data_IF_833591720983
#
_entry.id   IF_833591720983
#
_cell.length_a   1.000
_cell.length_b   1.000
_cell.length_c   1.000
_cell.angle_alpha   90.00
_cell.angle_beta   90.00
_cell.angle_gamma   90.00
#
_symmetry.space_group_name_H-M   'P 1'
#
loop_
_entity.id
_entity.type
_entity.pdbx_description
1 polymer ?
#
# COMPACT_ATOMS: atom_id res chain seq x y z
N UNK A 1 27.99 -12.22 4.19
CA UNK A 1 26.73 -10.39 4.84
C UNK A 1 26.16 -10.77 4.36
N UNK A 2 24.97 -11.53 4.65
CA UNK A 2 23.57 -10.98 3.75
C UNK A 2 23.13 -9.82 3.82
N UNK A 3 22.70 -8.88 3.22
CA UNK A 3 22.02 -7.67 3.33
C UNK A 3 20.74 -8.25 3.96
N UNK A 4 20.83 -7.48 4.72
CA UNK A 4 19.58 -7.60 5.95
C UNK A 4 18.00 -7.20 4.95
N UNK A 5 17.55 -8.36 4.55
CA UNK A 5 16.28 -7.36 3.91
C UNK A 5 15.79 -6.30 5.03
N UNK A 6 15.97 -4.92 4.49
CA UNK A 6 15.20 -3.89 5.52
C UNK A 6 13.77 -4.10 4.87
N UNK A 7 13.30 -4.53 6.00
CA UNK A 7 11.33 -4.86 5.93
C UNK A 7 10.94 -3.66 5.45
N UNK A 8 10.49 -3.68 4.44
CA UNK A 8 10.05 -2.07 3.86
C UNK A 8 9.63 -1.58 4.97
N UNK A 9 10.16 -0.30 5.29
CA UNK A 9 9.47 0.96 6.37
C UNK A 9 8.00 0.87 6.26
N UNK A 10 7.14 1.22 7.42
CA UNK A 10 5.64 0.82 6.99
C UNK A 10 5.59 2.40 5.81
N UNK A 11 6.10 3.40 5.87
CA UNK A 11 6.33 4.73 5.24
C UNK A 11 6.61 4.23 3.90
N UNK A 12 7.43 3.59 3.54
CA UNK A 12 7.79 2.85 2.22
C UNK A 12 6.50 2.26 1.60
N UNK A 13 5.40 1.41 2.29
CA UNK A 13 4.81 0.25 1.97
C UNK A 13 3.26 1.20 1.44
N UNK A 14 3.19 2.22 2.67
CA UNK A 14 1.76 3.09 2.19
C UNK A 14 2.52 4.21 0.84
N UNK A 15 3.83 4.65 0.77
CA UNK A 15 4.47 5.05 -0.53
C UNK A 15 3.87 4.39 -1.74
N UNK A 16 4.31 2.91 -2.31
CA UNK A 16 4.24 2.07 -2.64
C UNK A 16 2.49 1.81 -2.95
N UNK A 17 1.86 1.65 -2.09
CA UNK A 17 0.50 1.54 -2.71
C UNK A 17 -0.45 2.54 -2.98
N UNK A 18 0.27 4.07 -2.76
CA UNK A 18 -0.28 5.18 -3.15
C UNK A 18 0.35 5.18 -4.56
N UNK A 19 1.47 5.08 -4.65
CA UNK A 19 2.03 4.57 -6.69
C UNK A 19 1.31 4.12 -7.42
N UNK A 20 0.90 2.74 -6.78
CA UNK A 20 0.23 1.69 -7.49
C UNK A 20 -1.63 2.43 -7.90
N UNK A 21 -2.09 3.05 -6.76
CA UNK A 21 -3.12 3.45 -7.19
C UNK A 21 -3.32 4.73 -7.99
N UNK A 22 -1.91 5.48 -8.13
CA UNK A 22 -1.66 6.46 -8.52
C UNK A 22 -1.56 6.02 -10.20
N UNK A 23 -0.92 5.19 -10.57
CA UNK A 23 -0.96 4.36 -11.77
C UNK A 23 -1.89 3.35 -12.29
N UNK A 24 -2.92 3.58 -11.60
CA UNK A 24 -4.40 3.04 -12.48
C UNK A 24 -5.25 4.35 -12.06
N UNK A 25 -4.75 5.81 -12.33
CA UNK A 25 -5.34 6.50 -12.75
C UNK A 25 -6.16 6.80 -11.70
N UNK A 26 -6.18 6.65 -10.24
CA UNK A 26 -6.72 7.61 -9.17
C UNK A 26 -5.42 8.34 -8.58
N UNK A 27 -6.08 10.32 -8.43
CA UNK A 27 -5.05 11.20 -7.83
C UNK A 27 -4.85 10.91 -6.93
N UNK A 28 -3.16 11.21 -6.62
CA UNK A 28 -2.77 11.36 -5.21
C UNK A 28 -3.39 11.57 -4.07
N UNK A 29 -4.40 12.63 -3.43
CA UNK A 29 -5.31 12.73 -2.69
C UNK A 29 -6.53 11.88 -2.86
N UNK A 30 -7.36 11.25 -3.31
CA UNK A 30 -8.22 10.20 -3.64
C UNK A 30 -7.70 9.02 -3.12
N UNK A 31 -5.98 8.67 -3.47
CA UNK A 31 -5.12 7.68 -3.14
C UNK A 31 -5.63 7.25 -1.83
N UNK A 32 -4.72 8.55 -1.14
CA UNK A 32 -5.01 8.27 0.38
C UNK A 32 -6.55 8.27 1.12
N UNK A 33 -7.34 8.89 0.95
CA UNK A 33 -8.91 9.28 0.73
C UNK A 33 -9.00 7.53 0.84
N UNK A 34 -8.82 7.33 0.11
CA UNK A 34 -9.45 5.59 -0.13
C UNK A 34 -8.62 4.49 0.51
N UNK A 35 -7.41 4.57 0.53
CA UNK A 35 -6.58 4.22 2.07
C UNK A 35 -7.14 4.05 3.79
N UNK A 36 -7.07 5.41 3.52
CA UNK A 36 -7.92 6.12 4.99
C UNK A 36 -9.29 5.81 5.08
N UNK A 37 -10.04 5.25 4.16
CA UNK A 37 -11.33 4.89 4.52
C UNK A 37 -11.53 3.37 4.41
N UNK A 38 -10.73 2.17 3.98
CA UNK A 38 -10.18 1.16 3.78
C UNK A 38 -9.96 0.54 5.62
N UNK A 39 -9.54 1.43 5.65
CA UNK A 39 -8.52 1.48 6.98
C UNK A 39 -9.44 1.49 7.78
N UNK A 40 -10.28 2.35 7.76
CA UNK A 40 -11.61 2.91 8.93
C UNK A 40 -12.61 1.68 9.25
N UNK A 41 -13.07 1.75 7.64
CA UNK A 41 -14.10 0.27 7.19
C UNK A 41 -13.77 -1.15 7.46
N UNK A 42 -11.91 -1.66 7.90
CA UNK A 42 -11.81 -2.90 8.13
C UNK A 42 -11.59 -2.70 9.66
N UNK A 43 -11.61 -1.43 10.17
CA UNK A 43 -11.02 -1.48 11.31
C UNK A 43 -9.36 -1.75 11.82
N UNK A 44 -8.43 -1.54 10.57
CA UNK A 44 -7.28 -1.99 10.32
C UNK A 44 -6.26 -0.88 10.32
N UNK A 45 -4.97 -0.68 10.89
CA UNK A 45 -4.00 0.08 10.51
C UNK A 45 -3.96 0.54 9.01
N UNK A 46 -3.93 1.25 8.86
CA UNK A 46 -3.28 2.36 7.12
C UNK A 46 -2.13 1.31 6.46
N UNK A 47 -0.76 0.94 7.04
CA UNK A 47 -0.19 -0.01 6.82
C UNK A 47 -0.62 -1.17 5.97
N UNK A 48 -1.60 -1.85 6.95
CA UNK A 48 -1.89 -3.29 6.86
C UNK A 48 -3.05 -3.06 5.88
N UNK A 49 -3.13 -1.89 5.37
CA UNK A 49 -4.27 -2.12 4.27
C UNK A 49 -3.34 -1.79 2.86
N UNK A 50 -2.28 -1.05 3.32
CA UNK A 50 -1.38 -1.19 2.13
C UNK A 50 -0.69 -1.90 1.26
N UNK A 51 0.10 -2.61 2.85
CA UNK A 51 0.42 -3.95 2.47
C UNK A 51 -0.67 -4.76 1.27
N UNK A 52 -2.11 -4.65 1.81
CA UNK A 52 -2.85 -5.52 0.95
C UNK A 52 -3.17 -5.40 -0.37
N UNK A 53 -3.14 -4.11 -0.58
CA UNK A 53 -3.11 -2.92 -2.17
C UNK A 53 -2.15 -3.84 -2.47
N UNK A 54 -0.87 -3.71 -2.25
CA UNK A 54 0.48 -4.10 -2.59
C UNK A 54 0.65 -5.41 -2.86
N UNK A 55 0.26 -6.23 -2.23
CA UNK A 55 0.24 -7.68 -2.34
C UNK A 55 -0.35 -7.74 -3.18
N UNK A 56 -1.90 -7.32 -3.98
CA UNK A 56 -2.49 -7.64 -4.47
C UNK A 56 -2.20 -7.50 -5.68
N UNK A 57 -1.49 -6.74 -5.95
CA UNK A 57 -0.80 -6.39 -7.79
C UNK A 57 0.42 -7.01 -7.73
N UNK A 58 1.20 -7.26 -6.13
CA UNK A 58 2.30 -8.87 -6.73
C UNK A 58 1.38 -9.91 -7.24
N UNK A 59 0.11 -10.21 -6.56
CA UNK A 59 0.09 -11.49 -6.13
C UNK A 59 -0.77 -12.10 -7.61
N UNK A 60 -1.34 -10.94 -8.67
CA UNK A 60 -1.76 -10.94 -10.52
C UNK A 60 -0.48 -11.17 -11.15
N UNK A 61 0.67 -10.88 -10.66
CA UNK A 61 1.26 -11.70 -11.90
C UNK A 61 1.93 -12.96 -12.16
N UNK A 62 1.21 -13.83 -11.09
CA UNK A 62 1.39 -15.25 -11.23
C UNK A 62 0.87 -16.52 -11.70
#
# INVERSE_FOLDING_TARGET
MTPRVDSPSPSDVIASALKVLVAQGIPSQAARTTLQSMARERGLPVTRCATLVVASVNGRVN
#
